data_IF_078933390777
#
_entry.id   IF_078933390777
#
_cell.length_a   1.000
_cell.length_b   1.000
_cell.length_c   1.000
_cell.angle_alpha   90.00
_cell.angle_beta   90.00
_cell.angle_gamma   90.00
#
_symmetry.space_group_name_H-M   'P 1'
#
loop_
_entity.id
_entity.type
_entity.pdbx_description
1 polymer ?
#
# COMPACT_ATOMS: atom_id res chain seq x y z
N UNK A 1 -28.99 -4.58 -5.13
CA UNK A 1 -28.88 -3.85 -3.79
C UNK A 1 -27.94 -4.32 -3.21
N UNK A 2 -27.81 -3.00 -2.57
CA UNK A 2 -26.15 -2.87 -1.60
C UNK A 2 -26.29 -3.18 -0.52
N UNK A 3 -25.91 -4.29 0.60
CA UNK A 3 -27.07 -4.78 1.85
C UNK A 3 -25.93 -3.65 2.72
N UNK A 4 -25.84 -2.77 2.88
CA UNK A 4 -24.63 -2.04 4.17
C UNK A 4 -25.01 -2.62 5.74
N UNK A 5 -23.71 -3.51 5.67
CA UNK A 5 -23.73 -4.22 6.97
C UNK A 5 -22.76 -2.91 7.98
N UNK A 6 -23.48 -2.43 8.89
CA UNK A 6 -23.27 -2.22 10.22
C UNK A 6 -22.46 -2.63 10.75
N UNK A 7 -20.91 -3.03 10.63
CA UNK A 7 -20.42 -3.70 11.96
C UNK A 7 -19.87 -2.84 13.07
N UNK A 8 -20.08 -3.09 14.35
CA UNK A 8 -19.42 -2.39 15.60
C UNK A 8 -18.35 -3.59 16.03
N UNK A 9 -17.42 -2.64 15.38
CA UNK A 9 -16.02 -3.63 15.70
C UNK A 9 -15.54 -2.39 16.44
N UNK A 10 -14.58 -2.42 17.20
CA UNK A 10 -13.68 -1.87 17.81
C UNK A 10 -12.59 -0.96 17.33
N UNK A 11 -12.35 0.41 17.74
CA UNK A 11 -11.89 1.60 17.50
C UNK A 11 -10.27 1.21 17.18
N UNK A 12 -9.54 0.26 17.12
CA UNK A 12 -8.12 0.79 17.10
C UNK A 12 -7.46 2.15 16.18
N UNK A 13 -7.43 3.23 16.99
CA UNK A 13 -7.84 4.58 15.93
C UNK A 13 -8.85 5.52 16.35
N UNK A 14 -8.75 6.96 16.59
CA UNK A 14 -9.62 7.88 16.64
C UNK A 14 -10.28 8.58 15.06
N UNK A 15 -9.79 7.34 14.21
CA UNK A 15 -10.63 7.83 12.96
C UNK A 15 -12.08 7.52 12.98
N UNK A 16 -12.75 8.37 12.09
CA UNK A 16 -14.19 8.30 11.76
C UNK A 16 -14.53 6.98 11.13
N UNK A 17 -15.56 6.65 10.86
CA UNK A 17 -16.20 5.16 10.21
C UNK A 17 -16.45 6.11 8.36
N UNK A 18 -15.08 5.19 7.51
CA UNK A 18 -15.41 4.90 6.55
C UNK A 18 -16.54 4.81 5.64
N UNK A 19 -17.12 5.44 4.71
CA UNK A 19 -17.64 4.49 3.25
C UNK A 19 -16.91 3.03 3.47
N UNK A 20 -18.10 2.00 3.17
CA UNK A 20 -17.61 0.70 3.19
C UNK A 20 -18.10 -0.01 1.93
N UNK A 21 -17.41 -0.92 0.68
CA UNK A 21 -17.85 -0.95 -0.28
C UNK A 21 -16.94 -2.05 -0.48
N UNK A 22 -17.82 -3.50 -1.27
CA UNK A 22 -17.09 -4.37 -1.90
C UNK A 22 -17.01 -4.60 -3.47
N UNK A 23 -15.76 -4.67 -4.31
CA UNK A 23 -15.82 -5.05 -5.34
C UNK A 23 -15.26 -6.20 -5.86
N UNK A 24 -16.01 -6.95 -6.48
CA UNK A 24 -15.75 -8.34 -6.98
C UNK A 24 -15.56 -8.31 -8.63
N UNK A 25 -14.37 -9.38 -9.02
CA UNK A 25 -14.18 -9.46 -10.50
C UNK A 25 -13.89 -10.99 -10.53
N UNK A 26 -14.20 -12.13 -11.37
CA UNK A 26 -13.56 -13.22 -11.80
C UNK A 26 -13.06 -14.07 -10.14
N UNK A 27 -13.90 -14.07 -9.35
CA UNK A 27 -13.89 -14.62 -8.02
C UNK A 27 -12.71 -13.94 -6.77
N UNK A 28 -12.08 -12.84 -7.06
CA UNK A 28 -11.32 -11.91 -6.29
C UNK A 28 -12.48 -10.99 -6.07
N UNK A 29 -12.37 -10.54 -4.32
CA UNK A 29 -12.98 -9.13 -4.17
C UNK A 29 -11.92 -8.40 -3.44
N UNK A 30 -12.35 -7.33 -3.46
CA UNK A 30 -11.70 -5.94 -2.64
C UNK A 30 -12.96 -5.62 -1.79
N UNK A 31 -12.13 -5.28 -0.55
CA UNK A 31 -12.96 -4.56 0.68
C UNK A 31 -12.21 -2.95 0.17
N UNK A 32 -13.06 -1.74 0.18
CA UNK A 32 -12.87 -0.40 0.27
C UNK A 32 -13.11 0.21 1.17
N UNK A 33 -12.47 1.49 1.61
CA UNK A 33 -12.99 2.20 2.56
C UNK A 33 -12.61 3.40 2.40
N UNK A 34 -13.71 4.56 2.36
CA UNK A 34 -13.53 5.86 1.84
C UNK A 34 -14.00 6.88 3.37
N UNK A 35 -12.70 7.53 3.38
CA UNK A 35 -13.19 9.01 3.56
C UNK A 35 -13.23 10.32 2.91
N UNK A 36 -14.37 10.73 2.86
CA UNK A 36 -15.01 11.36 1.79
C UNK A 36 -14.34 12.75 1.67
N UNK A 37 -14.02 13.46 1.76
CA UNK A 37 -13.38 15.39 1.28
C UNK A 37 -13.71 15.51 0.55
N UNK A 38 -14.67 16.58 -0.47
CA UNK A 38 -15.21 16.58 -1.64
C UNK A 38 -13.87 18.08 -1.62
N UNK A 39 -13.59 18.33 -2.91
CA UNK A 39 -13.28 19.10 -3.56
C UNK A 39 -11.60 19.15 -3.27
N UNK A 40 -11.05 17.80 -2.86
CA UNK A 40 -9.86 17.40 -1.94
C UNK A 40 -9.48 16.39 -3.22
N UNK A 41 -7.77 16.47 -3.19
CA UNK A 41 -7.30 15.52 -4.08
C UNK A 41 -7.55 14.07 -3.32
N UNK A 42 -7.81 12.96 -4.10
CA UNK A 42 -8.07 11.56 -3.85
C UNK A 42 -6.79 10.76 -3.49
N UNK A 43 -6.57 10.17 -2.82
CA UNK A 43 -5.59 9.08 -2.65
C UNK A 43 -6.33 7.96 -1.92
N UNK A 44 -5.55 7.01 -3.02
CA UNK A 44 -5.70 5.78 -2.88
C UNK A 44 -4.34 4.50 -2.37
N UNK A 45 -4.73 4.03 -1.24
CA UNK A 45 -3.75 3.24 -0.37
C UNK A 45 -3.27 1.70 -0.76
N UNK A 46 -2.77 1.68 -0.93
CA UNK A 46 -2.58 0.20 -1.22
C UNK A 46 -1.29 -0.33 -0.09
N UNK A 47 -2.05 -2.05 1.06
CA UNK A 47 -1.14 -1.99 1.56
C UNK A 47 -0.13 -3.20 1.25
N UNK A 48 1.07 -3.47 1.91
CA UNK A 48 1.92 -4.68 2.34
C UNK A 48 1.43 -6.03 2.03
N UNK A 49 2.36 -6.78 1.71
CA UNK A 49 1.88 -8.80 2.39
C UNK A 49 1.86 -8.81 3.50
N UNK A 50 0.65 -9.35 3.69
CA UNK A 50 0.07 -10.29 5.35
C UNK A 50 -0.19 -8.61 5.92
N UNK A 51 -0.35 -7.43 5.30
CA UNK A 51 -1.75 -6.11 6.07
C UNK A 51 -3.10 -6.16 5.41
N UNK A 52 -3.34 -4.95 5.68
CA UNK A 52 -4.69 -4.53 5.63
C UNK A 52 -4.92 -2.87 5.73
N UNK A 53 -6.07 -2.39 5.41
CA UNK A 53 -5.92 -1.33 5.83
C UNK A 53 -5.65 -0.20 6.84
N UNK A 54 -5.44 -0.76 7.97
CA UNK A 54 -5.33 -0.80 9.27
C UNK A 54 -3.17 0.21 9.08
N UNK A 55 -2.66 -0.49 8.34
CA UNK A 55 -1.26 -0.25 8.24
C UNK A 55 -1.21 1.11 8.12
N UNK A 56 -1.70 2.01 7.24
CA UNK A 56 -2.44 3.45 7.49
C UNK A 56 -3.02 4.17 7.95
N UNK A 57 -3.58 3.65 9.20
CA UNK A 57 -4.55 4.10 10.14
C UNK A 57 -3.74 5.71 10.58
N UNK A 58 -2.84 5.83 10.84
CA UNK A 58 -2.04 7.37 11.12
C UNK A 58 -1.65 8.43 9.95
N UNK A 59 -1.27 7.28 9.14
CA UNK A 59 -1.26 8.26 8.04
C UNK A 59 -2.54 9.22 7.34
N UNK A 60 -3.87 7.94 7.53
CA UNK A 60 -4.54 8.37 7.18
C UNK A 60 -5.14 9.81 8.44
N UNK A 61 -4.84 9.10 9.76
CA UNK A 61 -5.46 10.38 10.00
C UNK A 61 -4.99 11.83 9.95
N UNK A 62 -4.04 11.95 10.35
CA UNK A 62 -3.22 13.61 9.14
C UNK A 62 -3.23 13.70 7.57
N UNK A 63 -3.81 12.79 7.05
CA UNK A 63 -4.22 13.30 5.83
C UNK A 63 -5.24 13.59 5.88
N UNK A 64 -6.06 13.66 6.59
CA UNK A 64 -7.81 13.56 6.32
C UNK A 64 -8.38 15.04 6.67
N UNK A 65 -7.42 15.95 6.96
CA UNK A 65 -7.59 16.85 6.57
C UNK A 65 -7.17 17.94 5.69
N UNK A 66 -6.68 16.95 4.45
CA UNK A 66 -5.79 17.91 3.40
C UNK A 66 -6.81 16.62 2.16
N UNK A 67 -7.22 15.80 2.56
CA UNK A 67 -7.51 14.74 1.31
C UNK A 67 -8.68 13.80 1.61
N UNK A 68 -9.07 13.40 0.17
CA UNK A 68 -10.22 12.18 0.27
C UNK A 68 -9.54 11.33 0.48
N UNK A 69 -9.32 10.18 1.27
CA UNK A 69 -8.75 8.70 1.55
C UNK A 69 -9.13 7.89 1.06
N UNK A 70 -8.99 6.78 -0.23
CA UNK A 70 -9.50 5.44 -0.36
C UNK A 70 -8.70 4.29 -0.38
N UNK A 71 -8.68 3.38 1.12
CA UNK A 71 -8.04 2.51 1.32
C UNK A 71 -8.61 1.30 1.12
N UNK A 72 -7.67 0.16 0.27
CA UNK A 72 -8.14 -1.56 -0.21
C UNK A 72 -7.61 -2.16 0.97
N UNK A 73 -8.24 -3.06 1.36
CA UNK A 73 -7.96 -4.57 1.02
C UNK A 73 -8.16 -5.36 0.16
N UNK A 74 -6.91 -5.80 -0.33
CA UNK A 74 -6.24 -6.88 -1.25
C UNK A 74 -7.11 -8.30 -1.12
N UNK A 75 -7.01 -9.13 -1.95
CA UNK A 75 -7.89 -10.31 -1.88
C UNK A 75 -7.79 -10.90 -1.16
N UNK A 76 -7.62 -11.49 0.06
CA UNK A 76 -7.34 -12.45 0.82
C UNK A 76 -6.52 -11.77 2.24
N UNK A 77 -6.58 -10.33 2.18
CA UNK A 77 -6.09 -9.43 3.04
C UNK A 77 -7.07 -8.60 3.72
N UNK A 78 -6.72 -8.13 5.31
CA UNK A 78 -7.84 -7.81 5.77
C UNK A 78 -9.15 -7.95 5.97
N UNK A 79 -9.90 -7.22 5.60
CA UNK A 79 -11.50 -7.49 5.70
C UNK A 79 -12.23 -8.33 4.05
N UNK A 80 -11.09 -8.60 3.42
CA UNK A 80 -11.47 -9.23 1.73
C UNK A 80 -11.16 -10.38 2.47
N UNK A 81 -11.99 -11.57 1.80
CA UNK A 81 -12.13 -12.92 1.52
C UNK A 81 -10.90 -13.46 0.74
N UNK A 82 -10.39 -14.73 1.53
CA UNK A 82 -9.34 -15.17 1.04
C UNK A 82 -9.91 -15.99 -0.51
N UNK A 83 -9.32 -15.68 -1.97
CA UNK A 83 -9.82 -16.43 -2.86
C UNK A 83 -9.49 -17.32 -3.25
N UNK A 84 -9.79 -18.02 -4.08
CA UNK A 84 -8.88 -19.90 -4.38
C UNK A 84 -7.67 -19.66 -4.94
N UNK A 85 -7.03 -18.63 -5.75
CA UNK A 85 -5.88 -18.26 -6.34
C UNK A 85 -5.27 -17.20 -5.91
N UNK A 86 -4.00 -17.26 -5.74
CA UNK A 86 -3.59 -16.07 -5.47
C UNK A 86 -3.28 -15.60 -7.37
N UNK A 87 -4.01 -13.78 -7.07
CA UNK A 87 -3.37 -12.76 -8.42
C UNK A 87 -1.74 -12.93 -8.58
N UNK A 88 -1.22 -12.56 -10.01
CA UNK A 88 0.30 -11.90 -9.77
C UNK A 88 -0.08 -10.57 -9.27
N UNK A 89 1.06 -9.88 -9.57
CA UNK A 89 0.90 -8.33 -8.97
C UNK A 89 0.24 -7.22 -10.10
N UNK A 90 0.38 -7.68 -11.19
CA UNK A 90 -0.40 -7.07 -12.47
C UNK A 90 -1.46 -6.97 -12.38
N UNK A 91 -2.19 -8.53 -12.11
CA UNK A 91 -4.15 -8.48 -11.89
C UNK A 91 -3.93 -8.25 -11.20
N UNK A 92 -3.27 -8.07 -9.78
CA UNK A 92 -3.78 -6.81 -8.69
C UNK A 92 -4.07 -6.12 -9.31
N UNK A 93 -3.08 -5.45 -9.98
CA UNK A 93 -3.13 -3.97 -10.27
C UNK A 93 -4.66 -3.54 -11.01
N UNK A 94 -4.96 -4.89 -12.06
CA UNK A 94 -5.73 -4.96 -13.09
C UNK A 94 -7.49 -4.61 -11.98
N UNK A 95 -6.94 -5.49 -11.08
CA UNK A 95 -8.36 -5.75 -10.36
C UNK A 95 -8.15 -4.45 -9.50
N UNK A 96 -7.82 -3.59 -8.70
CA UNK A 96 -7.46 -2.45 -8.39
C UNK A 96 -7.50 -1.02 -9.59
N UNK A 97 -7.54 -1.20 -10.72
CA UNK A 97 -8.12 -0.40 -11.50
C UNK A 97 -9.55 -0.57 -11.80
N UNK A 98 -9.90 -1.22 -11.59
CA UNK A 98 -11.45 -1.95 -12.42
C UNK A 98 -12.08 -0.92 -11.19
N UNK A 99 -11.54 -1.43 -9.80
CA UNK A 99 -12.05 -1.28 -8.45
C UNK A 99 -12.46 0.25 -8.76
N UNK A 100 -11.61 1.08 -9.32
CA UNK A 100 -11.21 2.47 -8.73
C UNK A 100 -12.28 3.19 -10.35
N UNK A 101 -12.04 2.55 -11.46
CA UNK A 101 -12.89 3.08 -12.29
C UNK A 101 -14.50 2.88 -12.00
N UNK A 102 -15.24 1.76 -11.03
CA UNK A 102 -16.23 2.02 -11.00
C UNK A 102 -16.34 2.63 -9.94
N UNK A 103 -15.55 2.81 -9.06
CA UNK A 103 -16.21 3.78 -7.86
C UNK A 103 -15.89 5.57 -8.68
N UNK A 104 -14.64 5.58 -9.44
CA UNK A 104 -15.01 7.14 -10.37
C UNK A 104 -16.41 7.62 -10.79
N UNK A 105 -16.78 6.55 -11.62
CA UNK A 105 -18.55 6.40 -11.93
C UNK A 105 -19.56 6.84 -10.98
N UNK A 106 -19.57 5.75 -10.09
CA UNK A 106 -20.73 5.95 -9.01
C UNK A 106 -20.00 6.34 -7.96
N UNK A 107 -19.38 7.34 -7.41
CA UNK A 107 -18.62 7.95 -6.04
C UNK A 107 -18.21 9.34 -6.85
N UNK A 108 -17.87 9.74 -8.18
CA UNK A 108 -17.59 10.87 -8.34
C UNK A 108 -15.68 10.90 -7.82
N UNK A 109 -15.18 9.55 -7.90
CA UNK A 109 -13.66 10.10 -7.33
C UNK A 109 -12.71 10.35 -8.59
N UNK A 110 -12.17 10.98 -8.59
CA UNK A 110 -11.21 11.95 -9.51
C UNK A 110 -9.74 11.34 -9.93
N UNK A 111 -8.94 11.76 -10.45
CA UNK A 111 -7.44 10.68 -10.43
C UNK A 111 -6.73 11.10 -9.28
N UNK A 112 -5.95 10.06 -9.35
CA UNK A 112 -5.47 9.24 -7.57
C UNK A 112 -4.33 9.62 -7.90
N UNK A 113 -3.72 9.74 -6.54
CA UNK A 113 -2.49 10.14 -5.97
C UNK A 113 -2.35 8.39 -5.43
N UNK A 114 -1.49 7.37 -5.67
CA UNK A 114 -1.50 6.28 -5.76
C UNK A 114 -0.59 6.54 -4.75
N UNK A 115 -0.94 5.56 -3.43
CA UNK A 115 0.55 4.96 -2.29
C UNK A 115 0.21 3.79 -2.45
N UNK A 116 1.54 3.27 -2.62
CA UNK A 116 1.87 1.70 -2.24
C UNK A 116 2.71 1.42 -1.21
N UNK A 117 2.38 0.98 -0.24
CA UNK A 117 3.62 0.14 0.89
C UNK A 117 4.13 -1.44 0.52
N UNK A 118 5.20 -1.63 0.58
CA UNK A 118 6.02 -2.88 0.03
C UNK A 118 5.52 -3.50 -1.03
N UNK A 119 4.63 -4.66 -0.59
CA UNK A 119 4.33 -5.47 -2.23
C UNK A 119 3.15 -4.02 -3.00
N UNK A 120 2.30 -3.41 -2.14
CA UNK A 120 1.52 -2.60 -2.60
C UNK A 120 2.20 -1.33 -3.55
N UNK A 121 3.68 -1.04 -3.10
CA UNK A 121 4.51 -0.23 -4.16
C UNK A 121 4.61 -1.23 -5.43
N UNK A 122 4.43 -2.42 -5.34
CA UNK A 122 4.56 -3.40 -6.87
C UNK A 122 3.47 -2.74 -7.68
N UNK A 123 2.27 -3.03 -6.84
CA UNK A 123 0.59 -2.68 -7.40
C UNK A 123 0.29 -1.44 -8.10
N UNK A 124 0.99 -0.81 -7.01
CA UNK A 124 1.18 0.86 -7.65
C UNK A 124 1.74 1.32 -8.76
N UNK A 125 3.09 0.35 -9.01
CA UNK A 125 4.24 0.54 -9.72
C UNK A 125 3.35 0.06 -11.57
N UNK A 126 2.42 -1.16 -11.00
CA UNK A 126 1.93 -1.63 -12.29
C UNK A 126 0.28 -0.61 -12.44
N UNK A 127 -0.24 0.06 -11.51
CA UNK A 127 -1.21 0.74 -11.85
C UNK A 127 -0.82 2.11 -12.58
N UNK A 128 -0.05 2.71 -12.24
CA UNK A 128 0.47 3.73 -13.07
C UNK A 128 1.20 3.79 -13.86
N UNK A 129 1.76 2.35 -14.49
CA UNK A 129 2.47 2.28 -15.72
C UNK A 129 1.41 1.67 -16.95
N UNK A 130 0.57 0.88 -16.19
CA UNK A 130 -0.55 0.81 -16.95
C UNK A 130 -2.14 1.55 -17.41
N UNK A 131 -1.95 2.21 -16.78
CA UNK A 131 -3.51 3.58 -16.44
C UNK A 131 -2.63 4.74 -15.88
N UNK A 132 -1.76 5.22 -16.85
CA UNK A 132 -1.43 6.80 -16.99
C UNK A 132 -2.79 8.13 -16.64
N UNK A 133 -4.22 7.36 -17.01
CA UNK A 133 -4.95 8.35 -16.58
C UNK A 133 -5.62 8.74 -15.25
N UNK A 134 -5.47 7.70 -14.80
CA UNK A 134 -5.88 6.81 -13.64
C UNK A 134 -5.16 7.58 -12.57
N UNK A 135 -3.56 7.48 -12.47
CA UNK A 135 -2.74 8.02 -11.76
C UNK A 135 -1.94 9.32 -12.15
N UNK A 136 -2.42 10.42 -10.62
CA UNK A 136 -1.56 11.45 -10.74
C UNK A 136 -0.11 11.65 -10.60
N UNK A 137 -0.20 10.84 -9.37
CA UNK A 137 1.23 10.72 -8.87
C UNK A 137 1.00 9.57 -8.18
N UNK A 138 2.57 8.75 -8.18
CA UNK A 138 2.73 8.07 -7.02
C UNK A 138 3.19 8.07 -6.19
N UNK A 139 3.49 7.39 -4.63
CA UNK A 139 4.14 7.38 -3.71
C UNK A 139 4.57 5.74 -3.23
N UNK A 140 5.49 5.25 -3.34
CA UNK A 140 5.86 4.24 -3.21
C UNK A 140 7.11 3.95 -2.03
N UNK A 141 6.08 3.82 -0.91
CA UNK A 141 6.59 3.47 0.22
C UNK A 141 7.47 1.92 0.49
N UNK A 142 8.56 1.72 1.04
CA UNK A 142 9.45 0.90 1.48
C UNK A 142 9.27 -0.28 0.18
N UNK A 143 9.43 0.13 -1.63
CA UNK A 143 8.82 -0.69 -2.39
C UNK A 143 10.03 -1.93 -2.40
N UNK A 144 9.30 -3.55 -2.37
CA UNK A 144 9.62 -4.40 -2.60
C UNK A 144 9.37 -5.02 -3.89
N UNK A 145 10.35 -6.44 -3.79
CA UNK A 145 11.72 -6.95 -3.27
C UNK A 145 12.86 -6.67 -4.13
N UNK A 146 13.76 -6.25 -3.35
CA UNK A 146 15.15 -5.57 -3.68
C UNK A 146 15.49 -6.93 -4.75
N UNK A 147 16.22 -6.05 -5.95
CA UNK A 147 16.32 -7.60 -7.25
C UNK A 147 17.31 -7.85 -6.72
N UNK A 148 18.73 -7.69 -5.84
CA UNK A 148 19.53 -8.87 -5.64
C UNK A 148 18.91 -9.38 -4.50
N UNK A 149 17.96 -9.46 -3.90
CA UNK A 149 17.49 -10.26 -2.79
C UNK A 149 16.06 -11.07 -2.77
N UNK A 150 16.00 -11.57 -4.42
CA UNK A 150 14.62 -12.43 -4.58
C UNK A 150 14.32 -13.46 -3.88
N UNK A 151 15.33 -14.42 -3.29
CA UNK A 151 14.92 -14.96 -2.76
C UNK A 151 14.33 -15.39 -1.50
N UNK A 152 12.86 -16.36 -1.27
CA UNK A 152 12.59 -16.55 -0.12
C UNK A 152 12.91 -16.10 1.30
N UNK A 153 14.63 -16.92 1.29
CA UNK A 153 15.42 -17.31 2.07
C UNK A 153 16.45 -16.09 2.66
N UNK A 154 16.51 -15.15 1.49
CA UNK A 154 17.00 -13.63 1.32
C UNK A 154 16.09 -13.03 2.56
N UNK A 155 14.56 -12.79 1.41
CA UNK A 155 13.62 -12.26 2.24
C UNK A 155 13.53 -12.50 4.56
N UNK A 156 13.18 -13.78 4.02
CA UNK A 156 13.20 -14.52 5.41
C UNK A 156 13.91 -14.07 6.61
N UNK A 157 15.41 -13.97 6.06
CA UNK A 157 16.60 -13.53 7.00
C UNK A 157 16.10 -12.15 7.48
N UNK A 158 16.35 -10.74 5.91
CA UNK A 158 15.92 -9.16 6.07
C UNK A 158 14.70 -9.69 7.54
N UNK A 159 13.62 -9.89 7.07
CA UNK A 159 12.38 -9.67 7.73
C UNK A 159 12.39 -10.40 9.84
N UNK A 160 13.84 -11.77 9.76
CA UNK A 160 13.64 -11.69 11.19
C UNK A 160 14.84 -10.69 11.45
N UNK A 161 15.81 -9.79 10.70
CA UNK A 161 16.70 -8.74 11.22
C UNK A 161 15.98 -7.62 11.24
N UNK A 162 15.00 -7.15 10.74
CA UNK A 162 14.05 -6.34 10.92
C UNK A 162 13.24 -6.40 12.49
N UNK A 163 12.88 -7.48 12.49
CA UNK A 163 11.90 -7.51 13.96
C UNK A 163 12.81 -7.56 15.33
N UNK A 164 14.05 -8.07 14.98
CA UNK A 164 14.43 -8.00 16.67
C UNK A 164 15.49 -6.23 16.91
N UNK A 165 14.95 -5.16 15.99
CA UNK A 165 15.54 -3.87 16.20
C UNK A 165 14.37 -2.91 16.94
N UNK A 166 13.84 -3.41 17.84
CA UNK A 166 13.47 -2.43 18.49
C UNK A 166 12.35 -1.39 17.70
N UNK A 167 11.17 -2.18 17.19
CA UNK A 167 10.21 -2.06 16.81
C UNK A 167 9.32 -1.02 17.81
N UNK A 168 8.34 -0.16 17.63
CA UNK A 168 7.23 0.69 17.97
C UNK A 168 6.48 -0.36 18.58
N UNK A 169 5.49 -0.72 19.86
CA UNK A 169 5.13 -1.33 20.33
C UNK A 169 3.61 -1.80 18.73
N UNK A 170 2.96 -0.03 18.54
CA UNK A 170 2.09 -0.27 17.87
C UNK A 170 2.09 -1.18 16.31
N UNK A 171 3.65 -0.85 15.63
CA UNK A 171 4.28 -1.35 15.07
C UNK A 171 3.54 -3.01 15.14
N UNK A 172 4.49 -3.60 16.17
CA UNK A 172 4.30 -4.95 16.54
C UNK A 172 2.07 -5.64 17.05
N UNK A 173 1.78 -4.97 17.20
CA UNK A 173 0.72 -5.03 17.48
C UNK A 173 -0.33 -5.17 16.18
N UNK A 174 -0.23 -4.00 15.55
CA UNK A 174 -1.11 -3.89 14.41
C UNK A 174 -0.32 -5.37 12.81
N UNK A 175 0.70 -5.70 13.11
CA UNK A 175 1.91 -6.81 12.21
C UNK A 175 1.15 -7.90 12.97
N UNK A 176 1.06 -8.05 13.74
CA UNK A 176 0.67 -9.60 14.38
C UNK A 176 -0.53 -9.62 14.50
N UNK A 177 -1.94 -8.58 14.76
CA UNK A 177 -3.32 -9.01 14.35
C UNK A 177 -3.48 -9.01 12.87
N UNK A 178 -2.88 -8.19 11.93
CA UNK A 178 -2.94 -8.09 10.38
C UNK A 178 -2.83 -9.73 10.11
N UNK A 179 -1.31 -10.43 10.44
CA UNK A 179 -1.02 -11.53 10.00
C UNK A 179 -2.01 -12.94 10.34
N UNK A 180 -1.79 -12.31 11.80
CA UNK A 180 -3.00 -13.64 12.06
C UNK A 180 -4.33 -13.51 11.45
N UNK A 181 -4.86 -12.47 10.80
CA UNK A 181 -5.95 -12.37 9.93
C UNK A 181 -5.95 -12.72 8.55
N UNK A 182 -4.62 -12.80 8.26
CA UNK A 182 -4.26 -13.08 6.66
C UNK A 182 -4.00 -15.04 6.64
N UNK A 183 -3.04 -15.40 7.81
CA UNK A 183 -3.15 -16.54 8.04
C UNK A 183 -2.05 -17.22 7.19
N UNK A 184 -1.08 -17.97 7.79
CA UNK A 184 0.07 -18.06 7.72
C UNK A 184 0.04 -19.03 6.07
N UNK A 185 -0.84 -19.66 5.48
CA UNK A 185 -1.21 -20.65 4.33
C UNK A 185 -1.20 -19.34 2.89
N UNK A 186 -2.44 -18.47 3.66
CA UNK A 186 -2.50 -17.45 2.22
C UNK A 186 -1.19 -16.37 1.86
N UNK A 187 -0.27 -15.90 3.28
CA UNK A 187 0.74 -15.22 3.40
C UNK A 187 1.41 -16.19 2.17
N UNK A 188 2.03 -17.35 2.56
CA UNK A 188 2.64 -17.87 1.32
C UNK A 188 2.46 -18.09 0.27
N UNK A 189 0.94 -18.51 -0.29
CA UNK A 189 0.63 -18.27 -1.29
C UNK A 189 0.68 -16.71 -1.92
N UNK A 190 0.90 -15.62 -1.68
CA UNK A 190 0.93 -14.65 -2.09
C UNK A 190 2.42 -13.75 -2.55
N UNK A 191 3.13 -14.90 -1.58
CA UNK A 191 4.60 -14.52 -1.52
C UNK A 191 5.06 -15.18 -2.54
N UNK A 192 4.95 -15.67 -3.36
CA UNK A 192 5.48 -16.16 -4.51
C UNK A 192 5.09 -15.31 -5.61
N UNK A 193 4.25 -14.74 -5.80
CA UNK A 193 3.71 -13.85 -6.81
C UNK A 193 4.55 -12.14 -6.60
N UNK A 194 4.85 -12.35 -5.23
CA UNK A 194 5.35 -10.66 -4.64
C UNK A 194 6.83 -11.06 -5.21
N UNK A 195 7.37 -12.24 -4.83
CA UNK A 195 8.97 -12.27 -5.17
C UNK A 195 9.45 -12.41 -6.99
N UNK A 196 8.54 -13.41 -7.88
CA UNK A 196 8.37 -13.18 -8.81
C UNK A 196 8.16 -12.19 -9.67
N UNK A 197 7.42 -11.10 -9.42
CA UNK A 197 7.67 -9.80 -10.20
C UNK A 197 8.67 -8.88 -9.66
N UNK A 198 8.98 -8.58 -10.87
CA UNK A 198 9.69 -7.42 -11.28
C UNK A 198 9.92 -5.88 -11.15
N UNK A 199 9.89 -5.44 -10.20
CA UNK A 199 9.51 -4.02 -10.19
C UNK A 199 10.39 -2.97 -10.94
N UNK A 200 11.21 -3.15 -11.08
CA UNK A 200 12.28 -2.96 -11.87
C UNK A 200 12.35 -2.93 -13.58
N UNK A 201 11.62 -4.12 -14.30
CA UNK A 201 10.84 -3.56 -15.20
C UNK A 201 9.84 -3.18 -15.43
N UNK A 202 9.07 -2.51 -14.70
CA UNK A 202 8.13 -1.48 -14.63
C UNK A 202 8.39 -0.05 -14.20
N UNK A 203 9.07 0.56 -13.20
CA UNK A 203 9.37 1.53 -13.10
C UNK A 203 9.82 2.71 -14.31
N UNK A 204 10.78 2.05 -15.07
CA UNK A 204 11.20 2.75 -16.51
C UNK A 204 9.14 2.96 -17.23
N UNK A 205 8.26 2.51 -17.08
CA UNK A 205 6.99 2.60 -17.57
C UNK A 205 6.16 3.85 -16.70
N UNK A 206 6.21 4.45 -15.14
CA UNK A 206 6.06 4.87 -14.88
C UNK A 206 5.90 6.30 -14.85
N UNK A 207 4.92 7.36 -15.66
CA UNK A 207 5.41 8.73 -16.55
C UNK A 207 5.15 9.60 -15.35
N UNK A 208 4.47 9.25 -14.35
CA UNK A 208 3.95 10.27 -13.66
C UNK A 208 5.04 10.45 -12.18
N UNK A 209 5.06 12.26 -11.45
CA UNK A 209 6.20 11.95 -10.55
C UNK A 209 6.04 11.18 -9.96
N UNK A 210 6.63 10.58 -9.11
CA UNK A 210 6.94 9.59 -8.36
C UNK A 210 7.68 9.87 -7.09
N UNK A 211 7.42 9.85 -5.57
CA UNK A 211 8.06 10.02 -4.16
C UNK A 211 8.93 8.63 -3.82
N UNK A 212 9.32 8.03 -3.60
CA UNK A 212 10.15 6.81 -3.24
C UNK A 212 10.05 7.40 -1.17
N UNK A 213 9.34 6.73 -0.88
CA UNK A 213 9.81 6.70 0.85
C UNK A 213 10.07 5.66 1.70
N UNK A 214 11.44 5.62 2.40
CA UNK A 214 11.95 4.77 2.99
C UNK A 214 12.37 5.12 4.43
N UNK A 215 12.14 4.27 5.38
CA UNK A 215 12.85 4.54 7.22
C UNK A 215 14.66 3.96 6.79
N UNK A 216 15.06 5.01 7.59
CA UNK A 216 16.53 4.47 7.49
C UNK A 216 17.31 3.88 8.05
N UNK A 217 16.22 2.54 8.91
CA UNK A 217 16.40 1.78 9.09
C UNK A 217 16.30 0.24 8.53
N UNK A 218 15.51 0.75 7.79
CA UNK A 218 14.75 -0.68 6.89
C UNK A 218 15.50 -1.41 6.45
N UNK A 219 15.64 -2.85 7.05
CA UNK A 219 16.26 -3.59 6.72
C UNK A 219 15.66 -4.99 5.48
N UNK A 220 14.41 -4.88 5.16
CA UNK A 220 13.71 -5.50 3.89
C UNK A 220 14.22 -4.66 2.99
N UNK A 221 13.78 -3.27 3.09
CA UNK A 221 14.26 -2.36 1.43
C UNK A 221 15.32 -1.41 2.00
N UNK A 222 16.29 -2.05 2.03
CA UNK A 222 17.55 -0.87 2.47
C UNK A 222 17.27 0.70 1.97
N UNK A 223 17.55 1.41 2.19
CA UNK A 223 17.73 3.06 1.42
C UNK A 223 18.61 3.18 0.05
N UNK A 224 19.88 2.65 -0.01
CA UNK A 224 20.37 1.84 -0.66
C UNK A 224 19.50 1.28 -1.85
N UNK A 225 18.15 0.34 -1.99
CA UNK A 225 17.77 -0.47 -2.47
C UNK A 225 16.49 1.05 -3.05
N UNK A 226 16.45 1.29 -2.56
CA UNK A 226 14.71 2.86 -2.19
C UNK A 226 15.24 3.88 -3.10
N UNK A 227 16.86 4.28 -3.34
CA UNK A 227 17.83 4.82 -3.86
C UNK A 227 17.77 4.53 -5.62
N UNK A 228 18.37 3.42 -6.00
CA UNK A 228 18.11 2.13 -6.79
C UNK A 228 16.92 2.60 -7.83
N UNK A 229 15.45 2.34 -7.02
CA UNK A 229 14.09 2.66 -7.66
C UNK A 229 13.99 4.12 -8.06
N UNK A 230 13.95 4.93 -7.12
CA UNK A 230 14.36 6.13 -7.61
C UNK A 230 14.81 6.90 -8.44
N UNK A 231 16.12 6.11 -8.83
CA UNK A 231 16.69 6.14 -10.20
C UNK A 231 16.09 5.52 -11.58
N UNK A 232 15.62 4.46 -11.35
CA UNK A 232 14.46 3.81 -12.58
C UNK A 232 13.36 4.58 -12.73
N UNK A 233 12.66 5.58 -11.94
CA UNK A 233 11.60 6.32 -12.65
C UNK A 233 12.25 7.44 -13.11
N UNK A 234 11.18 7.73 -13.93
CA UNK A 234 11.54 8.95 -14.96
C UNK A 234 11.35 10.42 -13.86
N UNK A 235 10.47 10.19 -13.34
CA UNK A 235 10.60 11.35 -12.60
C UNK A 235 10.53 10.41 -11.21
N UNK A 236 11.65 10.14 -10.79
CA UNK A 236 11.72 9.83 -9.25
C UNK A 236 12.56 10.78 -8.00
N UNK A 237 11.71 10.50 -7.15
CA UNK A 237 12.18 11.30 -5.70
C UNK A 237 12.19 10.83 -4.97
N UNK A 238 13.52 10.57 -3.95
CA UNK A 238 13.75 9.86 -2.57
C UNK A 238 13.66 10.70 -1.52
N UNK A 239 13.14 10.60 -0.55
CA UNK A 239 12.70 10.98 0.95
C UNK A 239 13.39 9.77 1.96
N UNK A 240 14.08 9.53 2.59
CA UNK A 240 14.65 9.04 3.91
C UNK A 240 13.93 9.38 4.83
N UNK A 241 13.04 9.14 5.73
CA UNK A 241 12.65 9.39 7.18
C UNK A 241 13.38 8.61 8.11
N UNK A 242 13.86 9.52 9.11
CA UNK A 242 14.60 8.81 10.37
C UNK A 242 13.54 8.44 11.00
N UNK A 243 14.35 6.90 11.46
CA UNK A 243 13.66 6.29 12.24
C UNK A 243 13.31 4.74 12.29
N UNK A 244 12.35 4.41 12.40
CA UNK A 244 12.42 2.55 12.29
C UNK A 244 12.46 1.81 10.67
N UNK A 245 11.83 0.44 10.93
CA UNK A 245 12.40 -0.21 9.91
C UNK A 245 11.48 0.10 8.78
N UNK A 246 11.12 -1.53 8.04
CA UNK A 246 10.26 -1.14 7.21
C UNK A 246 8.45 -1.03 7.67
N UNK A 247 8.64 -1.53 8.45
CA UNK A 247 7.33 -0.83 9.52
C UNK A 247 6.66 0.52 9.60
N UNK A 248 7.74 1.72 9.16
CA UNK A 248 7.69 3.22 9.46
C UNK A 248 6.17 3.95 8.65
N UNK A 249 5.64 3.23 7.60
CA UNK A 249 4.43 3.70 7.56
C UNK A 249 3.00 3.70 8.97
N UNK A 250 3.61 2.17 9.80
CA UNK A 250 2.83 2.17 10.77
C UNK A 250 2.78 3.32 11.78
N UNK A 251 4.29 2.91 11.98
CA UNK A 251 4.73 3.80 13.06
C UNK A 251 4.92 5.36 13.04
N UNK A 252 5.38 5.81 11.79
CA UNK A 252 5.66 6.84 11.54
C UNK A 252 4.50 7.48 10.37
N UNK A 253 3.44 7.07 10.33
CA UNK A 253 2.49 7.61 9.26
C UNK A 253 2.30 8.72 9.37
N UNK A 254 2.63 10.23 10.39
CA UNK A 254 2.39 11.37 10.53
C UNK A 254 3.45 11.97 9.59
N UNK A 255 4.79 11.30 9.88
CA UNK A 255 5.93 12.39 9.40
C UNK A 255 5.93 12.25 7.85
N UNK A 256 5.49 10.61 7.40
CA UNK A 256 5.30 10.10 6.36
C UNK A 256 3.98 10.85 5.43
N UNK A 257 2.92 11.33 5.99
CA UNK A 257 1.87 12.10 5.84
C UNK A 257 2.89 13.87 5.41
N UNK A 258 3.42 14.37 6.49
CA UNK A 258 4.12 15.95 6.01
C UNK A 258 4.84 15.91 4.90
N UNK A 259 5.86 14.76 4.60
CA UNK A 259 6.73 14.70 3.69
C UNK A 259 5.83 14.32 2.17
N UNK A 260 4.83 13.73 2.13
CA UNK A 260 3.71 13.96 1.19
C UNK A 260 3.21 14.93 0.57
N UNK A 261 2.62 15.63 1.52
CA UNK A 261 2.52 16.84 1.54
C UNK A 261 3.20 17.93 0.94
N UNK A 262 4.17 17.98 1.56
CA UNK A 262 5.17 19.04 1.22
C UNK A 262 6.06 18.56 -0.21
N UNK A 263 6.31 17.18 -0.79
CA UNK A 263 6.03 17.24 -1.61
C UNK A 263 5.31 17.12 -2.64
N UNK A 264 3.60 17.44 -2.87
CA UNK A 264 2.79 17.98 -3.52
C UNK A 264 2.64 19.39 -3.42
N UNK A 265 3.49 20.24 -2.77
CA UNK A 265 3.59 21.45 -2.87
C UNK A 265 4.54 22.40 -3.62
N UNK A 266 5.61 21.31 -3.58
CA UNK A 266 6.73 21.45 -4.72
C UNK A 266 6.54 20.82 -6.41
#
# INVERSE_FOLDING_TARGET
MVKQSRSTRGRLGGLPDPERWAYAQGGHELRCFRWAHPGKPAFLLVHGIGMGHLTFNRFIEAMLPHAEIIAVDLPGFGDSPEPEAALSIADTAELVAAAMRAATTERGIGPLIAVGHSMGAQVVSELAAAHPGMVDRAVLFAPSVNAAERTLKQQAKRMVQDLFKGKPLIAIVVGVYEYLRTGPRWFLKKLGPTLEHRIEDTLPKVQQPALVLVGSRDRVTPPEWCYEVALELPHGELTVLGGPGHEAMIAEGEAAAERVLHWLEG
#
